data_IF_812952975181
#
_entry.id   IF_812952975181
#
_cell.length_a   1.000
_cell.length_b   1.000
_cell.length_c   1.000
_cell.angle_alpha   90.00
_cell.angle_beta   90.00
_cell.angle_gamma   90.00
#
_symmetry.space_group_name_H-M   'P 1'
#
loop_
_entity.id
_entity.type
_entity.pdbx_description
1 polymer ?
#
# COMPACT_ATOMS: atom_id res chain seq x y z
N UNK A 1 16.02 -7.58 20.89
CA UNK A 1 16.14 -7.03 19.42
C UNK A 1 16.04 -5.97 19.38
N UNK A 2 17.02 -5.56 18.05
CA UNK A 2 17.50 -3.94 17.72
C UNK A 2 16.28 -3.05 17.46
N UNK A 3 16.08 -1.97 17.67
CA UNK A 3 14.42 -1.13 16.84
C UNK A 3 14.82 -1.23 15.31
N UNK A 4 15.71 -1.65 14.45
CA UNK A 4 15.83 -1.82 13.16
C UNK A 4 15.45 -3.23 12.53
N UNK A 5 15.72 -4.29 13.55
CA UNK A 5 15.39 -5.71 13.46
C UNK A 5 13.89 -5.62 13.52
N UNK A 6 13.10 -4.99 14.36
CA UNK A 6 11.92 -4.79 14.65
C UNK A 6 11.06 -3.82 13.23
N UNK A 7 11.88 -3.11 12.67
CA UNK A 7 11.16 -2.45 11.70
C UNK A 7 11.21 -3.37 10.53
N UNK A 8 12.46 -4.16 10.56
CA UNK A 8 12.44 -4.95 9.21
C UNK A 8 11.90 -5.95 9.25
N UNK A 9 11.45 -6.85 10.40
CA UNK A 9 11.32 -7.98 10.72
C UNK A 9 9.36 -7.69 10.16
N UNK A 10 8.75 -9.13 10.20
CA UNK A 10 7.87 -9.19 9.55
C UNK A 10 7.17 -9.82 10.71
N UNK A 11 5.69 -8.98 11.64
CA UNK A 11 5.34 -8.76 12.50
C UNK A 11 3.94 -10.31 12.57
N UNK A 12 3.93 -10.34 13.48
CA UNK A 12 2.66 -11.73 13.15
C UNK A 12 1.36 -11.45 12.55
N UNK A 13 0.78 -10.13 12.60
CA UNK A 13 0.01 -10.15 11.96
C UNK A 13 -0.18 -9.83 10.49
N UNK A 14 1.25 -9.21 9.59
CA UNK A 14 1.59 -9.12 8.53
C UNK A 14 1.95 -10.17 7.82
N UNK A 15 2.67 -11.13 8.70
CA UNK A 15 2.60 -12.35 8.05
C UNK A 15 1.85 -13.07 7.72
N UNK A 16 0.36 -13.28 8.93
CA UNK A 16 -0.97 -13.52 8.71
C UNK A 16 -1.38 -13.06 7.39
N UNK A 17 -1.63 -11.71 7.47
CA UNK A 17 -2.37 -11.36 6.01
C UNK A 17 -1.64 -11.53 4.76
N UNK A 18 -0.43 -11.69 4.55
CA UNK A 18 1.00 -12.02 3.30
C UNK A 18 0.41 -13.45 2.67
N UNK A 19 0.01 -14.24 4.43
CA UNK A 19 -0.48 -15.86 3.59
C UNK A 19 -1.36 -16.11 3.20
N UNK A 20 -2.68 -15.69 3.84
CA UNK A 20 -3.61 -15.10 3.36
C UNK A 20 -4.24 -14.50 2.07
N UNK A 21 -3.23 -12.98 1.64
CA UNK A 21 -3.21 -12.94 0.37
C UNK A 21 -3.06 -13.73 -1.08
N UNK A 22 -1.77 -14.19 -0.73
CA UNK A 22 -0.76 -15.08 -1.66
C UNK A 22 -1.68 -16.96 -1.56
N UNK A 23 -2.64 -16.53 -1.14
CA UNK A 23 -3.33 -18.30 -0.54
C UNK A 23 -1.88 -19.49 -0.22
N UNK A 24 -1.09 -19.36 0.48
CA UNK A 24 -0.17 -19.93 1.02
C UNK A 24 0.50 -20.30 -0.02
N UNK A 25 0.55 -19.85 -1.53
CA UNK A 25 1.67 -20.59 -1.88
C UNK A 25 2.86 -19.28 -2.86
N UNK A 26 3.73 -19.77 -3.74
CA UNK A 26 4.60 -18.88 -4.29
C UNK A 26 4.00 -17.90 -5.33
N UNK A 27 3.92 -16.82 -5.36
CA UNK A 27 3.29 -15.83 -6.20
C UNK A 27 3.43 -15.97 -7.48
N UNK A 28 4.66 -16.32 -7.43
CA UNK A 28 5.73 -16.02 -9.09
C UNK A 28 5.47 -17.89 -9.69
N UNK A 29 5.48 -19.01 -9.00
CA UNK A 29 5.72 -20.35 -9.77
C UNK A 29 4.44 -21.41 -9.11
N UNK A 30 3.31 -20.27 -8.30
CA UNK A 30 2.69 -21.31 -7.75
C UNK A 30 3.04 -22.58 -6.66
N UNK A 31 4.54 -22.82 -6.63
CA UNK A 31 4.78 -23.93 -5.51
C UNK A 31 4.39 -23.70 -4.17
N UNK A 32 3.53 -24.73 -3.22
CA UNK A 32 3.15 -24.57 -2.15
C UNK A 32 3.74 -25.41 -0.82
N UNK A 33 5.10 -25.65 -1.28
CA UNK A 33 6.13 -25.69 -0.47
C UNK A 33 6.97 -25.27 0.10
N UNK A 34 7.96 -25.84 0.98
CA UNK A 34 9.00 -24.20 2.02
C UNK A 34 8.79 -23.07 1.21
N UNK A 35 8.07 -22.17 2.28
CA UNK A 35 7.21 -21.06 2.01
C UNK A 35 8.27 -19.52 2.44
N UNK A 36 8.87 -18.84 1.91
CA UNK A 36 9.39 -17.36 2.64
C UNK A 36 8.56 -16.45 2.36
N UNK A 37 8.40 -15.09 3.50
CA UNK A 37 8.07 -13.96 2.93
C UNK A 37 9.45 -13.43 2.37
N UNK A 38 9.40 -12.23 1.34
CA UNK A 38 10.66 -12.10 0.83
C UNK A 38 10.26 -10.69 0.88
N UNK A 39 11.15 -9.63 0.72
CA UNK A 39 10.52 -8.29 0.97
C UNK A 39 11.48 -7.89 -1.11
N UNK A 40 10.52 -6.88 -1.19
CA UNK A 40 10.64 -6.82 -2.53
C UNK A 40 10.76 -5.24 -3.57
N UNK A 41 10.53 -4.36 -2.53
CA UNK A 41 10.36 -2.66 -3.25
C UNK A 41 11.96 -2.64 -2.18
N UNK A 42 12.30 -2.67 -1.14
CA UNK A 42 13.64 -2.47 -0.52
C UNK A 42 13.22 -3.73 0.36
N UNK A 43 15.32 -4.21 0.44
CA UNK A 43 15.66 -5.67 0.77
C UNK A 43 15.85 -5.11 2.74
N UNK A 44 15.25 -6.35 3.05
CA UNK A 44 16.48 -6.34 4.80
C UNK A 44 17.64 -5.69 4.54
N UNK A 45 18.44 -6.38 4.43
CA UNK A 45 19.77 -5.85 4.30
C UNK A 45 19.86 -3.96 4.30
N UNK A 46 19.17 -3.85 2.97
CA UNK A 46 18.86 -1.89 2.85
C UNK A 46 18.03 -1.41 3.53
N UNK A 47 17.80 -2.03 4.65
CA UNK A 47 16.86 -1.96 5.91
C UNK A 47 15.13 -1.48 5.33
N UNK A 48 14.55 -2.69 4.45
CA UNK A 48 13.48 -2.44 4.09
C UNK A 48 11.92 -2.52 5.29
N UNK A 49 11.30 -1.85 5.84
CA UNK A 49 10.38 -2.26 6.16
C UNK A 49 9.66 -3.76 5.42
N UNK A 50 9.39 -4.57 6.67
CA UNK A 50 8.71 -5.73 7.28
C UNK A 50 6.72 -5.45 7.61
N UNK A 51 6.61 -5.23 6.36
CA UNK A 51 5.20 -4.74 5.72
C UNK A 51 4.32 -5.14 4.66
N UNK A 52 2.80 -5.45 4.39
CA UNK A 52 2.28 -5.62 3.83
C UNK A 52 2.66 -5.47 2.25
N UNK A 53 2.71 -4.61 1.95
CA UNK A 53 2.98 -3.39 0.59
C UNK A 53 4.73 -3.78 0.31
N UNK A 54 5.40 -4.38 1.52
CA UNK A 54 7.06 -4.56 0.93
C UNK A 54 6.86 -6.62 0.70
N UNK A 55 6.52 -6.89 1.15
CA UNK A 55 6.34 -8.70 1.11
C UNK A 55 5.19 -8.93 0.75
N UNK A 56 5.73 -10.43 -0.28
CA UNK A 56 5.41 -11.76 -1.06
C UNK A 56 5.61 -12.72 -0.29
N UNK A 57 4.79 -13.79 -0.27
CA UNK A 57 5.24 -15.11 -0.39
C UNK A 57 5.71 -15.49 -2.17
N UNK A 58 7.37 -16.09 -1.56
CA UNK A 58 7.73 -16.91 -2.31
C UNK A 58 8.38 -18.24 -1.90
N UNK A 59 8.39 -19.74 -3.08
CA UNK A 59 9.14 -20.55 -2.23
C UNK A 59 10.47 -20.17 -2.33
N UNK A 60 11.33 -21.32 -1.73
CA UNK A 60 13.05 -21.18 -1.53
C UNK A 60 13.78 -20.96 -2.59
N UNK A 61 13.01 -21.55 -3.68
CA UNK A 61 13.92 -21.77 -4.62
C UNK A 61 13.74 -19.97 -5.67
N UNK A 62 12.32 -19.74 -5.98
CA UNK A 62 12.10 -18.27 -6.25
C UNK A 62 13.08 -17.03 -5.26
N UNK A 63 12.76 -17.02 -4.05
CA UNK A 63 13.49 -16.16 -3.25
C UNK A 63 15.10 -16.11 -3.50
N UNK A 64 15.78 -17.69 -3.44
CA UNK A 64 17.11 -17.34 -3.72
C UNK A 64 17.52 -17.25 -4.98
N UNK A 65 16.55 -17.28 -6.30
CA UNK A 65 16.97 -17.06 -7.31
C UNK A 65 16.44 -15.54 -7.86
N UNK A 66 15.88 -14.22 -6.41
CA UNK A 66 15.50 -12.91 -6.63
C UNK A 66 16.42 -12.54 -5.91
N UNK A 67 17.38 -13.08 -4.49
CA UNK A 67 18.49 -12.35 -3.96
C UNK A 67 19.89 -12.99 -4.18
N UNK A 68 19.82 -13.99 -4.88
CA UNK A 68 21.27 -14.65 -4.77
C UNK A 68 21.45 -15.04 -6.37
N UNK A 69 20.55 -15.12 -7.31
CA UNK A 69 20.71 -16.21 -8.54
C UNK A 69 21.59 -15.28 -9.30
N UNK A 70 22.35 -16.44 -9.57
CA UNK A 70 23.31 -16.14 -11.13
C UNK A 70 22.45 -15.51 -12.16
N UNK A 71 21.20 -16.27 -12.52
CA UNK A 71 20.43 -16.18 -13.37
C UNK A 71 19.77 -14.81 -13.67
N UNK A 72 20.56 -13.76 -14.00
CA UNK A 72 19.78 -12.51 -13.74
C UNK A 72 18.58 -11.57 -15.15
N UNK A 73 18.20 -12.80 -15.40
CA UNK A 73 17.18 -12.77 -16.58
C UNK A 73 15.88 -13.29 -15.94
N UNK A 74 16.22 -14.18 -14.92
CA UNK A 74 15.16 -15.04 -13.87
C UNK A 74 15.05 -14.12 -13.03
N UNK A 75 15.85 -13.16 -12.19
CA UNK A 75 16.22 -12.73 -10.85
C UNK A 75 15.04 -11.37 -11.25
N UNK A 76 15.35 -10.64 -12.52
CA UNK A 76 14.65 -9.55 -12.70
C UNK A 76 13.02 -9.54 -13.34
N UNK A 77 12.66 -10.87 -14.05
CA UNK A 77 11.21 -11.78 -14.22
C UNK A 77 10.82 -11.94 -12.85
N UNK A 78 11.22 -12.40 -11.78
CA UNK A 78 10.48 -12.50 -10.38
C UNK A 78 10.10 -10.92 -9.81
N UNK A 79 11.14 -10.27 -9.93
CA UNK A 79 10.76 -9.04 -9.05
C UNK A 79 10.21 -7.98 -9.97
N UNK A 80 10.34 -8.29 -11.21
CA UNK A 80 9.31 -7.27 -11.94
C UNK A 80 7.95 -7.77 -11.52
N UNK A 81 7.75 -9.36 -11.44
CA UNK A 81 6.56 -9.43 -11.59
C UNK A 81 5.93 -9.39 -10.12
N UNK A 82 6.64 -9.46 -8.93
CA UNK A 82 5.95 -9.12 -7.50
C UNK A 82 5.62 -7.87 -7.46
N UNK A 83 6.38 -6.90 -7.60
CA UNK A 83 6.59 -5.68 -7.77
C UNK A 83 4.89 -5.20 -8.05
N UNK A 84 4.76 -5.52 -9.83
CA UNK A 84 3.68 -5.40 -10.23
C UNK A 84 2.24 -6.36 -9.37
N UNK A 85 2.60 -7.22 -8.75
CA UNK A 85 1.68 -7.84 -8.16
C UNK A 85 1.10 -6.96 -7.04
N UNK A 86 2.31 -6.40 -5.93
CA UNK A 86 2.04 -5.66 -5.00
C UNK A 86 1.59 -4.07 -5.38
N UNK A 87 2.18 -3.17 -6.32
CA UNK A 87 1.36 -2.17 -6.85
C UNK A 87 -0.19 -2.71 -7.21
N UNK A 88 -0.61 -3.44 -7.59
CA UNK A 88 -2.35 -4.20 -8.10
C UNK A 88 -2.86 -4.45 -6.64
N UNK A 89 -2.33 -5.50 -5.95
CA UNK A 89 -2.65 -5.92 -4.49
C UNK A 89 -3.07 -4.96 -3.22
N UNK A 90 -1.57 -4.11 -3.07
CA UNK A 90 -1.78 -3.25 -2.48
C UNK A 90 -2.75 -1.86 -2.47
N UNK A 91 -3.14 -1.37 -3.55
CA UNK A 91 -3.20 -0.13 -4.58
C UNK A 91 -2.33 0.70 -3.99
N UNK A 92 -0.93 0.56 -4.79
CA UNK A 92 -0.19 1.13 -4.43
C UNK A 92 0.15 2.52 -5.31
N UNK A 93 -0.28 3.54 -5.30
CA UNK A 93 -0.64 4.63 -6.69
C UNK A 93 0.83 6.04 -6.76
N UNK A 94 1.50 6.05 -5.85
CA UNK A 94 2.55 6.70 -5.42
C UNK A 94 3.79 5.94 -4.58
N UNK A 95 4.49 5.13 -5.61
CA UNK A 95 5.71 4.14 -5.32
C UNK A 95 6.68 5.13 -4.32
N UNK A 96 6.81 6.68 -5.08
CA UNK A 96 7.68 7.54 -4.49
C UNK A 96 7.86 7.84 -2.96
N UNK A 97 6.02 7.54 -2.47
CA UNK A 97 6.20 7.95 -1.48
C UNK A 97 6.26 6.81 -0.45
N UNK A 98 5.53 5.43 -1.27
CA UNK A 98 6.35 4.39 -0.96
C UNK A 98 7.48 4.12 -0.29
N UNK A 99 8.59 4.48 -0.85
CA UNK A 99 9.72 4.54 -0.86
C UNK A 99 10.38 5.00 0.41
N UNK A 100 9.92 5.88 0.46
CA UNK A 100 10.18 6.79 1.78
C UNK A 100 10.00 6.47 2.87
N UNK A 101 9.02 5.38 2.76
CA UNK A 101 7.92 4.72 4.25
C UNK A 101 8.74 3.65 4.57
N UNK A 102 8.98 2.88 3.68
CA UNK A 102 9.73 1.56 3.66
C UNK A 102 11.21 2.01 4.14
N UNK A 103 12.01 2.97 3.70
CA UNK A 103 13.10 2.52 4.36
C UNK A 103 13.51 3.18 5.42
N UNK A 104 13.90 1.98 6.26
CA UNK A 104 14.81 2.49 7.82
C UNK A 104 15.69 3.95 8.02
N UNK A 105 14.68 4.60 8.52
CA UNK A 105 15.29 5.57 9.32
C UNK A 105 14.84 5.84 10.91
N UNK A 106 15.75 5.77 12.12
CA UNK A 106 15.47 5.78 13.62
C UNK A 106 14.40 6.47 14.01
N UNK A 107 13.86 7.87 13.56
CA UNK A 107 13.06 8.72 14.05
C UNK A 107 11.94 7.83 13.54
N UNK A 108 11.61 7.45 12.18
CA UNK A 108 10.20 6.58 11.26
C UNK A 108 10.29 5.50 12.29
N UNK A 109 11.49 4.60 12.43
CA UNK A 109 11.36 3.52 13.44
C UNK A 109 10.60 3.76 14.37
N UNK A 110 11.01 4.57 15.77
CA UNK A 110 10.63 5.60 16.63
C UNK A 110 9.12 5.44 16.60
N UNK A 111 8.24 6.24 15.50
CA UNK A 111 7.50 7.00 15.33
C UNK A 111 6.01 5.35 15.13
N UNK A 112 6.42 4.65 14.26
CA UNK A 112 5.94 3.17 14.24
C UNK A 112 6.01 2.36 15.51
N UNK A 113 6.38 2.40 16.23
CA UNK A 113 6.55 1.87 17.66
C UNK A 113 5.53 2.59 18.36
N UNK A 114 5.01 3.72 18.71
CA UNK A 114 4.09 5.04 19.13
C UNK A 114 2.66 4.54 18.64
N UNK A 115 1.84 3.59 18.78
CA UNK A 115 0.62 4.11 18.41
C UNK A 115 0.19 4.69 18.71
N UNK A 116 0.24 5.82 18.06
CA UNK A 116 -0.12 6.83 18.57
C UNK A 116 -2.08 6.81 17.50
N UNK A 117 -2.79 6.11 18.70
CA UNK A 117 -4.09 6.23 18.42
C UNK A 117 -4.58 7.94 18.26
N UNK A 118 -4.30 8.41 16.96
CA UNK A 118 -5.19 9.51 16.98
C UNK A 118 -6.81 9.30 17.31
N UNK A 119 -7.68 9.80 18.37
CA UNK A 119 -8.69 9.12 17.94
C UNK A 119 -9.11 9.67 16.42
N UNK A 120 -9.81 8.76 16.32
CA UNK A 120 -10.63 8.82 15.03
C UNK A 120 -12.13 9.22 15.09
N UNK A 121 -11.64 10.59 15.32
CA UNK A 121 -13.41 11.42 15.25
C UNK A 121 -14.08 11.01 14.20
N UNK A 122 -14.82 10.06 14.17
CA UNK A 122 -15.84 9.93 12.84
C UNK A 122 -16.01 11.00 11.99
N UNK A 123 -15.38 11.71 11.32
CA UNK A 123 -14.93 12.84 10.44
C UNK A 123 -16.64 12.49 9.53
N UNK A 124 -17.53 13.43 9.87
CA UNK A 124 -18.19 12.52 8.76
C UNK A 124 -18.21 13.23 7.41
N UNK A 125 -17.19 12.68 6.69
CA UNK A 125 -17.00 12.83 5.66
C UNK A 125 -17.87 13.49 4.70
N UNK A 126 -18.45 15.04 4.44
CA UNK A 126 -19.79 15.49 3.41
C UNK A 126 -18.71 15.64 2.20
N UNK A 127 -19.69 16.15 0.91
CA UNK A 127 -19.35 16.12 -0.33
C UNK A 127 -18.40 17.33 -0.34
N UNK A 128 -19.48 18.30 0.39
CA UNK A 128 -19.25 20.12 0.67
C UNK A 128 -17.67 20.10 0.93
N UNK A 129 -16.76 19.39 1.73
CA UNK A 129 -15.47 19.30 2.72
C UNK A 129 -14.51 18.39 1.23
N UNK A 130 -14.58 17.73 -0.05
CA UNK A 130 -14.32 17.28 -1.13
C UNK A 130 -13.23 18.30 -1.94
N UNK A 131 -11.74 17.99 -2.41
CA UNK A 131 -11.37 19.17 -3.08
C UNK A 131 -12.04 18.83 -4.39
N UNK A 132 -12.69 17.84 -5.20
CA UNK A 132 -13.23 17.12 -6.44
C UNK A 132 -14.45 18.13 -6.55
N UNK A 133 -15.47 18.63 -5.82
CA UNK A 133 -16.26 19.15 -5.65
C UNK A 133 -15.74 20.64 -6.52
N UNK A 134 -16.81 20.65 -7.88
CA UNK A 134 -17.15 21.85 -8.29
C UNK A 134 -18.13 22.64 -8.31
N UNK A 135 -18.25 23.97 -7.78
CA UNK A 135 -18.97 24.68 -7.77
C UNK A 135 -19.47 25.49 -9.07
N UNK A 136 -20.67 25.05 -9.79
CA UNK A 136 -21.00 25.73 -11.33
C UNK A 136 -22.39 26.79 -10.90
N UNK A 137 -22.26 27.64 -11.70
CA UNK A 137 -23.59 28.61 -11.56
C UNK A 137 -24.40 28.22 -12.55
N UNK A 138 -25.79 27.65 -11.92
CA UNK A 138 -26.75 27.49 -13.13
C UNK A 138 -26.95 28.52 -13.79
N UNK A 139 -27.27 28.30 -15.44
CA UNK A 139 -27.72 29.57 -16.19
C UNK A 139 -29.22 30.29 -16.09
N UNK A 140 -29.74 29.40 -15.25
CA UNK A 140 -30.99 29.98 -14.94
C UNK A 140 -31.66 30.07 -13.99
N UNK A 141 -30.97 29.74 -12.54
CA UNK A 141 -31.44 29.98 -11.62
C UNK A 141 -30.11 30.03 -10.50
N UNK A 142 -30.22 31.07 -9.58
CA UNK A 142 -28.91 31.93 -8.61
C UNK A 142 -28.77 30.85 -7.56
N UNK A 143 -29.11 29.71 -8.14
CA UNK A 143 -28.61 28.39 -6.67
C UNK A 143 -27.18 27.90 -7.35
N UNK A 144 -26.41 27.80 -6.55
CA UNK A 144 -25.06 27.12 -7.07
C UNK A 144 -25.24 25.58 -7.20
N UNK A 145 -25.51 25.03 -8.37
CA UNK A 145 -25.02 23.88 -8.70
C UNK A 145 -23.54 23.25 -8.60
N UNK A 146 -23.61 22.09 -7.45
CA UNK A 146 -21.99 21.05 -7.30
C UNK A 146 -22.31 20.02 -7.99
N UNK A 147 -21.07 19.74 -8.47
CA UNK A 147 -20.59 18.61 -9.41
C UNK A 147 -19.35 18.10 -9.00
N UNK A 148 -18.83 16.74 -8.89
CA UNK A 148 -18.04 15.81 -8.81
C UNK A 148 -17.14 15.31 -9.70
N UNK A 149 -16.26 16.27 -10.08
CA UNK A 149 -15.05 16.07 -10.92
C UNK A 149 -14.89 14.67 -11.86
N UNK A 150 -14.88 13.79 -10.65
CA UNK A 150 -14.34 11.93 -11.11
C UNK A 150 -15.71 11.73 -11.23
N UNK A 151 -16.89 11.89 -10.94
CA UNK A 151 -18.09 10.78 -11.30
C UNK A 151 -18.62 12.01 -12.61
N UNK A 152 -18.59 13.18 -12.98
CA UNK A 152 -19.13 14.54 -13.58
C UNK A 152 -20.76 14.03 -13.86
N UNK A 153 -20.93 13.94 -12.40
CA UNK A 153 -22.81 14.20 -11.81
C UNK A 153 -22.83 15.57 -11.00
N UNK A 154 -23.68 15.60 -10.78
CA UNK A 154 -24.64 16.54 -9.72
C UNK A 154 -24.76 15.84 -8.45
N UNK A 155 -24.12 16.50 -7.66
CA UNK A 155 -24.08 15.75 -5.80
C UNK A 155 -24.61 17.07 -5.16
N UNK A 156 -25.36 16.80 -4.37
CA UNK A 156 -25.98 17.13 -2.90
C UNK A 156 -25.05 17.21 -1.90
N UNK A 157 -24.10 18.71 -1.87
CA UNK A 157 -22.83 19.20 -1.04
C UNK A 157 -23.08 18.45 0.67
N UNK A 158 -24.57 18.18 0.89
CA UNK A 158 -24.67 17.40 2.04
C UNK A 158 -24.63 16.30 2.46
N UNK A 159 -24.89 15.12 1.11
CA UNK A 159 -25.03 13.75 1.26
C UNK A 159 -23.04 13.18 1.60
N UNK A 160 -23.50 11.97 2.13
CA UNK A 160 -22.32 11.11 2.69
C UNK A 160 -21.62 10.82 1.34
N UNK A 161 -20.54 10.35 1.36
CA UNK A 161 -18.82 10.25 0.26
C UNK A 161 -19.27 9.16 -0.31
N UNK A 162 -18.32 9.39 -1.32
CA UNK A 162 -18.11 8.81 -2.51
C UNK A 162 -16.99 7.64 -1.89
N UNK A 163 -16.37 6.87 -2.47
CA UNK A 163 -15.16 5.72 -2.41
C UNK A 163 -14.03 6.59 -2.50
N UNK A 164 -14.11 7.46 -3.45
CA UNK A 164 -12.88 8.46 -4.14
C UNK A 164 -13.26 9.83 -3.40
N UNK A 165 -13.53 9.95 -2.42
CA UNK A 165 -13.23 11.28 -1.25
C UNK A 165 -11.71 11.69 -1.26
N UNK A 166 -11.24 12.65 -1.80
CA UNK A 166 -10.48 13.30 -1.50
C UNK A 166 -10.69 14.91 -0.23
N UNK A 167 -10.16 14.73 1.16
CA UNK A 167 -10.28 16.19 1.91
C UNK A 167 -9.51 17.02 1.25
N UNK A 168 -10.31 18.36 1.35
CA UNK A 168 -9.23 19.99 1.05
C UNK A 168 -8.50 19.97 1.97
#
# INVERSE_FOLDING_TARGET
MSIRSKFCDFDKETRKYIKKRDNNKCIFCGNNGALQIAHIFLSRAHGGKGCKENGVMLCIKCHQSLDNGKDTSLRDQINQFCRAYLIEKENIIDLSSLMKTLKYDKINAIRSDIKIEFPIKKIENKCKDCVMLEKRKDKFNSIPIYYCKIKNIRVNKNKNICEKYNKK
#
